data_IF_341668742853
#
_entry.id   IF_341668742853
#
_cell.length_a   1.000
_cell.length_b   1.000
_cell.length_c   1.000
_cell.angle_alpha   90.00
_cell.angle_beta   90.00
_cell.angle_gamma   90.00
#
_symmetry.space_group_name_H-M   'P 1'
#
loop_
_entity.id
_entity.type
_entity.pdbx_description
1 polymer ?
#
# COMPACT_ATOMS: atom_id res chain seq x y z
N UNK A 1 92.13 22.05 -23.69
CA UNK A 1 92.26 21.96 -25.24
C UNK A 1 91.26 21.10 -25.60
N UNK A 2 89.67 21.94 -25.84
CA UNK A 2 87.98 21.52 -25.91
C UNK A 2 87.69 21.07 -27.17
N UNK A 3 87.27 20.18 -27.05
CA UNK A 3 86.57 19.46 -28.35
C UNK A 3 85.36 19.86 -28.44
N UNK A 4 85.51 20.91 -29.51
CA UNK A 4 83.85 21.05 -29.89
C UNK A 4 83.18 19.97 -30.68
N UNK A 5 81.92 20.11 -29.27
CA UNK A 5 81.08 18.83 -29.91
C UNK A 5 79.85 19.72 -31.50
N UNK A 6 80.51 18.92 -32.36
CA UNK A 6 79.54 18.93 -33.82
C UNK A 6 78.60 17.72 -33.96
N UNK A 7 78.27 17.43 -33.29
CA UNK A 7 76.77 16.23 -33.21
C UNK A 7 75.41 17.41 -33.66
N UNK A 8 75.49 18.88 -33.67
CA UNK A 8 74.22 19.70 -33.96
C UNK A 8 74.59 20.33 -35.61
N UNK A 9 75.95 20.42 -36.01
CA UNK A 9 76.44 21.47 -37.34
C UNK A 9 75.69 20.13 -38.76
N UNK A 10 75.68 19.00 -38.38
CA UNK A 10 75.46 17.79 -39.33
C UNK A 10 73.65 17.28 -39.17
N UNK A 11 72.85 17.78 -38.35
CA UNK A 11 71.51 18.14 -38.44
C UNK A 11 70.62 18.87 -39.24
N UNK A 12 70.24 17.79 -40.38
CA UNK A 12 69.88 18.81 -41.24
C UNK A 12 68.69 19.33 -40.76
N UNK A 13 68.35 20.35 -40.59
CA UNK A 13 67.42 21.13 -39.66
C UNK A 13 65.86 21.30 -40.62
N UNK A 14 65.78 21.11 -41.59
CA UNK A 14 64.77 20.82 -42.58
C UNK A 14 64.03 19.48 -42.35
N UNK A 15 65.14 18.05 -42.27
CA UNK A 15 64.65 17.07 -42.16
C UNK A 15 63.61 16.76 -40.72
N UNK A 16 64.44 17.10 -39.81
CA UNK A 16 64.12 17.44 -38.19
C UNK A 16 62.47 18.49 -38.31
N UNK A 17 62.54 19.42 -39.39
CA UNK A 17 61.27 20.17 -39.31
C UNK A 17 60.07 19.02 -39.90
N UNK A 18 60.37 18.49 -40.96
CA UNK A 18 59.21 17.49 -41.14
C UNK A 18 59.07 16.06 -40.52
N UNK A 19 60.33 15.53 -39.88
CA UNK A 19 59.84 14.92 -38.72
C UNK A 19 59.08 15.15 -37.71
N UNK A 20 58.97 16.33 -37.11
CA UNK A 20 57.85 16.84 -36.19
C UNK A 20 57.27 17.40 -36.78
N UNK A 21 56.93 17.70 -38.37
CA UNK A 21 55.56 18.11 -39.01
C UNK A 21 54.55 16.56 -38.96
N UNK A 22 55.33 15.71 -39.40
CA UNK A 22 54.80 14.37 -39.64
C UNK A 22 54.53 13.70 -38.33
N UNK A 23 55.13 13.67 -37.15
CA UNK A 23 54.68 13.58 -35.81
C UNK A 23 53.37 13.98 -35.37
N UNK A 24 52.94 15.32 -35.36
CA UNK A 24 52.11 16.06 -35.32
C UNK A 24 50.91 15.63 -35.52
N UNK A 25 51.27 14.90 -36.61
CA UNK A 25 49.77 14.81 -37.97
C UNK A 25 49.58 13.28 -37.33
N UNK A 26 50.75 12.42 -37.42
CA UNK A 26 50.20 11.24 -36.62
C UNK A 26 49.89 11.38 -35.00
N UNK A 27 50.05 12.17 -34.09
CA UNK A 27 49.18 12.61 -32.83
C UNK A 27 47.88 12.76 -33.40
N UNK A 28 47.42 14.21 -33.95
CA UNK A 28 45.76 14.44 -34.58
C UNK A 28 45.33 13.46 -34.96
N UNK A 29 45.88 12.41 -36.15
CA UNK A 29 45.08 11.42 -36.22
C UNK A 29 44.51 10.34 -35.16
N UNK A 30 45.25 9.84 -34.62
CA UNK A 30 45.33 9.31 -32.98
C UNK A 30 44.40 9.84 -32.24
N UNK A 31 43.92 10.91 -31.74
CA UNK A 31 43.18 11.71 -31.71
C UNK A 31 41.91 11.55 -32.02
N UNK A 32 41.74 12.22 -33.25
CA UNK A 32 40.63 11.77 -33.98
C UNK A 32 39.85 10.60 -33.82
N UNK A 33 41.11 9.67 -34.35
CA UNK A 33 40.58 8.33 -34.73
C UNK A 33 40.37 7.48 -33.41
N UNK A 34 41.00 8.25 -32.45
CA UNK A 34 40.63 7.13 -30.83
C UNK A 34 39.87 7.99 -29.47
N UNK A 35 40.28 9.10 -30.02
CA UNK A 35 39.66 9.51 -28.10
C UNK A 35 38.12 10.45 -28.92
N UNK A 36 37.79 10.88 -30.16
CA UNK A 36 36.51 11.72 -30.53
C UNK A 36 35.51 9.98 -30.17
N UNK A 37 36.05 9.32 -31.06
CA UNK A 37 34.86 8.34 -31.08
C UNK A 37 34.46 8.02 -29.57
N UNK A 38 35.31 7.13 -28.54
CA UNK A 38 35.23 7.08 -27.37
C UNK A 38 34.62 7.82 -26.14
N UNK A 39 34.48 9.00 -26.77
CA UNK A 39 34.31 10.23 -25.74
C UNK A 39 32.43 10.21 -25.83
N UNK A 40 32.06 9.79 -27.66
CA UNK A 40 30.88 10.25 -28.26
C UNK A 40 30.19 8.74 -27.93
N UNK A 41 30.73 8.09 -27.68
CA UNK A 41 29.67 6.79 -27.04
C UNK A 41 29.66 6.72 -25.52
N UNK A 42 30.84 7.40 -24.53
CA UNK A 42 30.49 7.35 -23.09
C UNK A 42 29.57 8.46 -22.70
N UNK A 43 29.18 9.15 -23.96
CA UNK A 43 28.41 10.40 -23.50
C UNK A 43 26.88 9.97 -24.23
N UNK A 44 26.62 9.65 -24.81
CA UNK A 44 25.69 8.28 -25.48
C UNK A 44 24.97 7.31 -23.94
N UNK A 45 26.30 6.38 -24.01
CA UNK A 45 25.44 5.59 -22.92
C UNK A 45 25.37 6.14 -21.81
N UNK A 46 26.19 7.52 -21.16
CA UNK A 46 25.86 8.16 -19.83
C UNK A 46 24.40 8.94 -20.30
N UNK A 47 23.93 9.27 -21.33
CA UNK A 47 22.83 9.58 -21.79
C UNK A 47 21.29 8.43 -21.78
N UNK A 48 21.74 7.24 -21.93
CA UNK A 48 20.83 6.17 -21.93
C UNK A 48 20.86 5.91 -20.40
N UNK A 49 21.83 5.66 -19.71
CA UNK A 49 22.19 5.62 -18.19
C UNK A 49 20.92 6.20 -17.08
N UNK A 50 21.26 7.81 -17.78
CA UNK A 50 20.58 8.40 -16.81
C UNK A 50 18.79 8.47 -17.19
N UNK A 51 18.49 8.51 -18.69
CA UNK A 51 17.48 7.97 -18.88
C UNK A 51 16.48 6.88 -18.83
N UNK A 52 17.52 5.41 -18.08
CA UNK A 52 16.80 4.18 -17.60
C UNK A 52 16.61 5.06 -16.34
N UNK A 53 17.89 5.47 -15.64
CA UNK A 53 17.84 5.28 -14.09
C UNK A 53 16.44 6.56 -13.72
N UNK A 54 16.01 7.62 -14.59
CA UNK A 54 15.02 8.33 -14.47
C UNK A 54 13.65 7.73 -14.65
N UNK A 55 13.58 6.55 -15.36
CA UNK A 55 12.33 6.05 -15.58
C UNK A 55 12.06 4.84 -14.36
N UNK A 56 12.94 4.37 -13.86
CA UNK A 56 13.21 3.40 -12.87
C UNK A 56 12.59 4.62 -11.48
N UNK A 57 13.91 5.28 -11.97
CA UNK A 57 13.25 6.06 -10.18
C UNK A 57 11.68 6.29 -10.02
N UNK A 58 11.01 7.03 -10.99
CA UNK A 58 9.29 6.99 -10.82
C UNK A 58 8.64 5.77 -10.86
N UNK A 59 8.89 4.74 -11.70
CA UNK A 59 8.16 3.48 -11.38
C UNK A 59 8.00 3.21 -10.17
N UNK A 60 9.64 3.00 -9.64
CA UNK A 60 9.99 2.67 -8.33
C UNK A 60 9.34 3.78 -7.01
N UNK A 61 9.15 5.13 -7.10
CA UNK A 61 8.60 5.99 -6.35
C UNK A 61 6.92 5.61 -6.35
N UNK A 62 6.61 5.12 -7.53
CA UNK A 62 4.87 4.71 -7.68
C UNK A 62 4.43 3.97 -7.36
N UNK A 63 5.42 2.63 -7.19
CA UNK A 63 5.51 0.96 -6.63
C UNK A 63 5.35 1.57 -4.95
N UNK A 64 6.25 1.95 -4.21
CA UNK A 64 6.65 2.35 -3.09
C UNK A 64 5.20 3.20 -2.02
N UNK A 65 4.85 4.18 -3.17
CA UNK A 65 3.49 4.90 -2.79
C UNK A 65 2.30 4.44 -2.95
N UNK A 66 2.43 3.15 -3.85
CA UNK A 66 1.21 2.56 -3.76
C UNK A 66 1.07 1.22 -2.70
N UNK A 67 2.66 0.63 -2.77
CA UNK A 67 3.08 0.17 -1.46
C UNK A 67 2.75 0.59 0.14
N UNK A 68 2.83 1.88 -0.14
CA UNK A 68 2.73 2.84 1.29
C UNK A 68 1.08 2.79 1.77
N UNK A 69 0.47 3.22 0.56
CA UNK A 69 -0.91 3.58 0.77
C UNK A 69 -1.67 1.93 0.63
N UNK A 70 -1.12 1.10 0.07
CA UNK A 70 -1.76 -0.26 0.40
C UNK A 70 -1.86 -0.58 2.09
N UNK A 71 -0.77 -0.36 2.54
CA UNK A 71 -0.12 -0.77 3.57
C UNK A 71 -1.07 0.12 4.71
N UNK A 72 -1.15 1.53 4.63
CA UNK A 72 -1.83 2.22 5.65
C UNK A 72 -3.10 1.71 5.26
N UNK A 73 -3.57 1.66 4.52
CA UNK A 73 -5.34 0.95 4.07
C UNK A 73 -5.50 -0.10 4.63
N UNK A 74 -4.60 -1.25 4.66
CA UNK A 74 -4.43 -2.69 5.69
C UNK A 74 -4.55 -2.33 7.08
N UNK A 75 -3.70 -1.21 7.26
CA UNK A 75 -3.61 -1.26 8.78
C UNK A 75 -4.92 -0.22 8.92
N UNK A 76 -5.44 0.76 8.87
CA UNK A 76 -6.49 1.39 9.02
C UNK A 76 -7.77 0.78 9.17
N UNK A 77 -7.75 -0.43 8.35
CA UNK A 77 -9.18 -1.04 8.43
C UNK A 77 -8.63 -2.39 8.74
N UNK A 78 -7.42 -2.70 9.68
CA UNK A 78 -7.05 -3.98 9.83
C UNK A 78 -8.36 -4.59 10.95
N UNK A 79 -8.89 -3.97 11.67
CA UNK A 79 -10.08 -5.03 12.75
C UNK A 79 -11.11 -5.21 11.83
N UNK A 80 -11.72 -4.38 11.24
CA UNK A 80 -12.73 -4.67 9.63
C UNK A 80 -12.04 -6.01 9.00
N UNK A 81 -10.85 -6.08 8.37
CA UNK A 81 -10.51 -7.02 8.01
C UNK A 81 -10.75 -8.71 8.65
N UNK A 82 -10.05 -8.30 10.38
CA UNK A 82 -9.67 -9.09 11.09
C UNK A 82 -11.36 -9.91 11.51
N UNK A 83 -12.17 -9.04 11.57
CA UNK A 83 -13.59 -8.99 11.84
C UNK A 83 -14.64 -9.89 10.59
N UNK A 84 -14.09 -9.63 9.04
CA UNK A 84 -14.59 -10.59 8.74
C UNK A 84 -14.14 -11.98 8.66
N UNK A 85 -13.19 -12.38 8.67
CA UNK A 85 -12.70 -13.78 8.80
C UNK A 85 -13.49 -13.91 10.11
N UNK A 86 -13.75 -13.69 11.27
CA UNK A 86 -14.06 -14.22 12.40
C UNK A 86 -15.82 -14.71 11.98
N UNK A 87 -15.79 -16.29 12.42
CA UNK A 87 -16.69 -17.08 12.21
C UNK A 87 -18.07 -16.28 13.49
N UNK A 88 -18.83 -15.61 13.16
CA UNK A 88 -19.80 -15.62 14.34
C UNK A 88 -20.85 -16.64 15.13
N UNK A 89 -20.65 -16.54 16.44
CA UNK A 89 -20.89 -17.35 17.73
C UNK A 89 -22.32 -17.44 17.95
N UNK A 90 -23.37 -17.37 17.81
CA UNK A 90 -24.29 -17.16 18.38
C UNK A 90 -24.60 -17.22 20.09
N UNK A 91 -23.60 -18.17 20.52
CA UNK A 91 -23.70 -18.21 22.36
C UNK A 91 -22.69 -17.15 22.61
N UNK A 92 -21.57 -16.84 22.32
CA UNK A 92 -20.60 -15.80 22.37
C UNK A 92 -21.75 -14.18 22.20
N UNK A 93 -22.43 -14.62 21.30
CA UNK A 93 -23.15 -12.60 21.43
C UNK A 93 -24.03 -12.98 21.97
N UNK A 94 -24.71 -14.00 22.38
CA UNK A 94 -25.56 -13.66 23.43
C UNK A 94 -25.30 -13.24 24.95
N UNK A 95 -24.25 -14.27 25.00
CA UNK A 95 -23.55 -13.89 26.49
C UNK A 95 -22.84 -12.25 26.53
N UNK A 96 -22.20 -11.60 25.30
CA UNK A 96 -22.01 -10.61 24.56
C UNK A 96 -23.31 -9.42 25.37
N UNK A 97 -24.51 -9.78 24.48
CA UNK A 97 -25.81 -9.02 24.87
C UNK A 97 -26.38 -9.16 26.46
N UNK A 98 -26.38 -9.70 27.01
CA UNK A 98 -26.47 -10.12 28.65
C UNK A 98 -26.04 -9.21 29.66
N UNK A 99 -24.96 -8.27 28.50
CA UNK A 99 -24.04 -7.57 29.51
C UNK A 99 -25.19 -6.07 29.76
N UNK A 100 -25.58 -5.94 28.59
CA UNK A 100 -26.47 -5.19 28.12
C UNK A 100 -28.48 -5.07 28.49
N UNK A 101 -28.77 -6.13 28.20
CA UNK A 101 -29.80 -6.99 28.15
C UNK A 101 -30.48 -7.77 29.33
N UNK A 102 -31.61 -7.52 29.61
CA UNK A 102 -32.23 -8.79 30.32
C UNK A 102 -33.12 -9.95 29.21
N UNK A 103 -33.13 -11.35 29.63
CA UNK A 103 -33.95 -12.25 28.57
C UNK A 103 -33.68 -12.41 26.98
N UNK A 104 -32.11 -11.93 26.80
CA UNK A 104 -31.72 -11.90 25.55
C UNK A 104 -32.38 -13.77 24.60
N UNK A 105 -32.83 -13.61 23.62
CA UNK A 105 -33.17 -14.35 22.71
C UNK A 105 -32.61 -14.08 21.43
N UNK A 106 -32.55 -15.06 20.53
CA UNK A 106 -32.19 -14.92 19.20
C UNK A 106 -33.27 -15.46 17.88
N UNK A 107 -33.69 -15.07 17.74
CA UNK A 107 -35.02 -15.75 16.60
C UNK A 107 -33.86 -15.63 15.12
N UNK A 108 -33.89 -16.90 14.46
CA UNK A 108 -33.51 -16.60 13.08
C UNK A 108 -34.85 -15.84 12.33
N UNK A 109 -34.41 -14.65 11.67
CA UNK A 109 -35.70 -13.55 11.05
C UNK A 109 -35.90 -14.50 9.41
N UNK A 110 -36.92 -14.80 9.14
CA UNK A 110 -37.56 -15.81 8.18
C UNK A 110 -37.42 -15.14 6.72
N UNK A 111 -36.25 -14.74 6.49
CA UNK A 111 -36.18 -13.41 5.89
C UNK A 111 -34.66 -13.60 4.56
N UNK A 112 -34.15 -14.70 4.47
CA UNK A 112 -33.52 -14.97 3.58
C UNK A 112 -33.09 -14.69 1.76
N UNK A 113 -34.16 -13.93 1.42
CA UNK A 113 -34.00 -12.69 -0.02
C UNK A 113 -33.37 -11.24 0.48
N UNK A 114 -31.82 -11.58 0.37
CA UNK A 114 -30.81 -10.23 0.32
C UNK A 114 -29.59 -10.81 -0.54
N UNK A 115 -29.75 -10.22 -1.76
CA UNK A 115 -28.72 -10.64 -3.13
C UNK A 115 -27.64 -9.86 -2.18
N UNK A 116 -27.19 -9.77 -1.28
CA UNK A 116 -25.66 -9.26 -0.93
C UNK A 116 -24.51 -10.47 -0.43
N UNK A 117 -23.44 -10.23 -1.41
CA UNK A 117 -22.38 -11.28 -1.60
C UNK A 117 -22.44 -11.45 -0.09
N UNK A 118 -22.17 -11.05 1.06
CA UNK A 118 -21.25 -10.92 2.02
C UNK A 118 -22.52 -11.23 3.28
N UNK A 119 -23.52 -11.10 3.21
CA UNK A 119 -24.91 -11.47 3.85
C UNK A 119 -24.84 -12.95 4.74
N UNK A 120 -24.49 -13.57 5.61
CA UNK A 120 -24.79 -14.58 6.23
C UNK A 120 -26.05 -14.84 6.82
N UNK A 121 -26.18 -13.99 7.71
CA UNK A 121 -28.24 -14.41 8.46
C UNK A 121 -28.70 -13.13 8.87
N UNK A 122 -29.90 -13.14 9.63
CA UNK A 122 -30.68 -11.99 10.08
C UNK A 122 -31.07 -12.77 11.39
N UNK A 123 -31.12 -12.04 12.43
CA UNK A 123 -30.72 -12.62 13.85
C UNK A 123 -32.20 -11.25 14.32
N UNK A 124 -33.52 -11.82 14.87
CA UNK A 124 -34.31 -10.48 15.78
C UNK A 124 -33.85 -10.72 17.04
N UNK A 125 -32.97 -9.98 17.75
CA UNK A 125 -32.96 -9.60 19.10
C UNK A 125 -34.26 -9.69 20.00
N UNK A 126 -34.64 -10.65 20.92
CA UNK A 126 -35.53 -9.75 21.55
C UNK A 126 -35.29 -9.99 23.49
N UNK A 127 -34.91 -9.12 23.48
CA UNK A 127 -34.45 -8.46 24.83
C UNK A 127 -35.58 -7.60 26.15
N UNK A 128 -34.71 -7.06 26.80
CA UNK A 128 -35.22 -6.62 28.32
C UNK A 128 -34.63 -5.45 28.39
N UNK A 129 -34.79 -3.96 29.11
CA UNK A 129 -33.65 -3.18 29.24
C UNK A 129 -34.49 -2.21 30.23
N UNK A 130 -33.93 -1.89 31.35
CA UNK A 130 -34.22 -0.97 32.40
C UNK A 130 -34.73 0.41 31.96
N UNK A 131 -33.43 1.17 31.10
CA UNK A 131 -32.96 2.10 30.79
C UNK A 131 -32.66 2.22 29.20
N UNK A 132 -33.49 3.23 28.11
CA UNK A 132 -33.07 3.66 26.82
C UNK A 132 -31.12 3.83 26.83
N UNK A 133 -31.01 4.04 27.55
CA UNK A 133 -29.40 4.16 27.22
C UNK A 133 -28.33 3.37 27.12
N UNK A 134 -28.86 2.03 28.05
CA UNK A 134 -28.45 0.92 27.65
C UNK A 134 -28.08 0.41 26.21
N UNK A 135 -29.20 0.42 25.23
CA UNK A 135 -29.38 0.17 23.67
C UNK A 135 -28.28 0.89 23.18
N UNK A 136 -27.83 2.24 23.78
CA UNK A 136 -26.44 3.00 23.49
C UNK A 136 -25.68 2.43 22.89
N UNK A 137 -25.32 2.46 24.84
CA UNK A 137 -23.84 1.40 25.33
C UNK A 137 -23.97 0.54 24.48
N UNK A 138 -24.58 -0.61 24.36
CA UNK A 138 -25.02 -2.02 22.92
C UNK A 138 -24.01 -0.92 21.87
N UNK A 139 -24.93 -0.40 21.56
CA UNK A 139 -24.55 0.09 20.13
C UNK A 139 -22.89 0.53 19.75
N UNK A 140 -23.14 1.29 21.19
CA UNK A 140 -21.27 1.68 21.13
C UNK A 140 -20.24 0.48 21.04
N UNK A 141 -20.80 -0.48 22.00
CA UNK A 141 -19.65 -1.92 22.14
C UNK A 141 -19.91 -2.69 21.37
N UNK A 142 -21.09 -3.15 20.41
CA UNK A 142 -21.58 -3.51 19.08
C UNK A 142 -20.65 -3.16 18.03
N UNK A 143 -20.45 -1.64 17.67
CA UNK A 143 -19.39 -1.28 17.02
C UNK A 143 -17.51 -1.69 17.07
N UNK A 144 -17.64 -2.30 18.45
CA UNK A 144 -15.75 -2.75 18.78
C UNK A 144 -16.00 -4.35 18.76
N UNK A 145 -17.23 -5.33 18.14
CA UNK A 145 -17.47 -6.71 18.33
C UNK A 145 -16.64 -7.01 17.63
N UNK A 146 -15.97 -8.49 17.79
CA UNK A 146 -14.97 -8.90 16.44
C UNK A 146 -15.63 -9.63 15.63
N UNK A 147 -17.25 -9.41 15.23
CA UNK A 147 -17.59 -9.70 13.94
C UNK A 147 -18.27 -8.64 13.10
N UNK A 148 -18.66 -8.26 12.64
CA UNK A 148 -19.34 -7.37 11.36
C UNK A 148 -20.80 -7.38 11.80
N UNK A 149 -21.46 -6.99 12.57
CA UNK A 149 -22.29 -7.02 12.61
C UNK A 149 -23.50 -5.86 12.77
N UNK A 150 -24.28 -5.41 11.80
CA UNK A 150 -25.29 -3.90 11.84
C UNK A 150 -26.78 -4.35 12.32
N UNK A 151 -27.09 -3.35 13.47
CA UNK A 151 -28.30 -3.02 14.09
C UNK A 151 -29.30 -2.69 12.89
N UNK A 152 -30.26 -3.15 12.21
CA UNK A 152 -31.17 -2.53 11.80
C UNK A 152 -32.78 -2.04 12.53
N UNK A 153 -32.81 -1.02 11.26
CA UNK A 153 -34.13 -0.86 11.96
C UNK A 153 -35.45 -0.72 11.17
N UNK A 154 -36.57 -1.20 11.67
CA UNK A 154 -37.19 -0.17 12.86
C UNK A 154 -36.89 -1.29 14.23
N UNK A 155 -36.51 -0.46 15.44
CA UNK A 155 -36.36 -0.88 16.79
C UNK A 155 -37.76 -0.56 17.28
N UNK A 156 -38.43 -1.95 17.86
CA UNK A 156 -39.68 -1.66 18.58
C UNK A 156 -39.13 -1.67 20.11
N UNK A 157 -39.51 -0.90 20.73
CA UNK A 157 -39.28 -0.67 22.18
C UNK A 157 -41.15 -0.54 22.88
N UNK A 158 -41.36 -1.53 23.94
CA UNK A 158 -42.42 -1.51 24.38
C UNK A 158 -41.78 -1.29 26.18
N UNK A 159 -43.12 -0.13 26.66
CA UNK A 159 -42.72 -0.03 28.26
C UNK A 159 -44.14 -1.48 28.92
N UNK A 160 -43.40 -2.31 29.48
CA UNK A 160 -43.96 -3.60 30.18
C UNK A 160 -43.68 -2.84 31.93
N UNK A 161 -44.04 -2.44 33.01
CA UNK A 161 -43.73 -2.42 34.30
C UNK A 161 -42.56 -1.13 34.38
N UNK A 162 -41.46 -2.54 35.14
CA UNK A 162 -40.08 -1.40 35.83
C UNK A 162 -39.49 -1.74 34.31
N UNK A 163 -39.47 -2.16 32.90
CA UNK A 163 -38.53 -2.87 31.93
C UNK A 163 -39.72 -2.25 30.55
N UNK A 164 -38.20 -2.03 29.71
CA UNK A 164 -38.75 -1.67 28.44
C UNK A 164 -38.20 -3.35 27.59
N UNK A 165 -39.28 -3.73 27.12
CA UNK A 165 -39.29 -4.82 26.16
C UNK A 165 -38.78 -4.29 24.47
N UNK A 166 -37.57 -4.49 24.04
CA UNK A 166 -36.96 -3.85 22.80
C UNK A 166 -36.57 -5.27 21.97
N UNK A 167 -37.17 -4.97 20.57
CA UNK A 167 -36.68 -6.08 19.57
C UNK A 167 -36.24 -5.30 18.77
N UNK A 168 -35.37 -5.56 17.34
CA UNK A 168 -34.37 -5.31 16.43
C UNK A 168 -34.09 -6.39 16.08
N UNK A 169 -34.07 -5.99 14.85
CA UNK A 169 -33.10 -6.69 14.14
C UNK A 169 -31.83 -6.89 13.74
N UNK A 170 -30.78 -7.67 13.75
CA UNK A 170 -29.17 -7.61 13.24
C UNK A 170 -28.79 -8.60 11.92
N UNK A 171 -28.18 -7.97 11.31
CA UNK A 171 -27.35 -8.55 10.05
C UNK A 171 -26.38 -8.53 10.53
N UNK A 172 -25.87 -9.96 9.99
CA UNK A 172 -24.25 -10.48 10.21
C UNK A 172 -23.40 -10.26 9.28
N UNK A 173 -22.19 -10.10 8.85
CA UNK A 173 -21.43 -10.13 8.05
C UNK A 173 -20.36 -10.69 8.05
N UNK A 174 -19.80 -11.88 6.73
CA UNK A 174 -18.51 -12.83 7.30
C UNK A 174 -18.61 -13.21 5.69
N UNK A 175 -17.35 -14.05 5.61
CA UNK A 175 -17.14 -15.14 4.62
C UNK A 175 -18.34 -16.64 4.54
N UNK A 176 -18.66 -16.25 3.92
CA UNK A 176 -19.82 -17.88 3.55
C UNK A 176 -19.07 -19.12 3.81
#
# INVERSE_FOLDING_TARGET
>A
MSKKDTSLENIDLVKLLIFILAFIVVCFIMILAFIVPNIKEYRNLARENNSVLSVYSKVKQTHDTKQETLNKLKDEHKFIISSYDSKFDKDKFIKFASNFFSDVSLLEANDTSTDEKYFLYKLSVVSSIKTPQKFYDFLESLSKYESIIRADFPIQMRGEGDKIHTTFNIKVYGQK
#
